data_IF_265878535336
#
_entry.id   IF_265878535336
#
_cell.length_a   1.000
_cell.length_b   1.000
_cell.length_c   1.000
_cell.angle_alpha   90.00
_cell.angle_beta   90.00
_cell.angle_gamma   90.00
#
_symmetry.space_group_name_H-M   'P 1'
#
loop_
_entity.id
_entity.type
_entity.pdbx_description
1 polymer ?
#
# COMPACT_ATOMS: atom_id res chain seq x y z
N UNK A 1 19.50 -12.72 3.75
CA UNK A 1 18.94 -12.66 4.77
C UNK A 1 17.54 -13.90 4.09
N UNK A 2 17.24 -14.55 5.31
CA UNK A 2 16.23 -15.82 4.24
C UNK A 2 14.33 -15.18 3.92
N UNK A 3 14.06 -15.50 3.66
CA UNK A 3 13.04 -14.78 2.65
C UNK A 3 11.74 -15.00 3.63
N UNK A 4 11.81 -16.11 4.69
CA UNK A 4 11.00 -16.55 6.26
C UNK A 4 11.11 -15.49 6.56
N UNK A 5 12.59 -14.74 7.15
CA UNK A 5 12.49 -13.94 8.26
C UNK A 5 12.28 -12.84 7.76
N UNK A 6 11.62 -12.56 6.85
CA UNK A 6 11.13 -11.09 6.39
C UNK A 6 9.57 -11.00 6.10
N UNK A 7 9.22 -12.19 5.92
CA UNK A 7 7.58 -12.34 5.70
C UNK A 7 7.16 -12.53 7.44
N UNK A 8 7.82 -12.76 7.90
CA UNK A 8 7.23 -12.98 9.75
C UNK A 8 7.84 -11.66 10.42
N UNK A 9 8.12 -10.29 9.99
CA UNK A 9 8.54 -9.75 10.45
C UNK A 9 7.27 -8.88 9.54
N UNK A 10 7.35 -8.83 8.58
CA UNK A 10 6.52 -7.86 8.23
C UNK A 10 4.96 -8.42 8.63
N UNK A 11 4.57 -9.31 8.62
CA UNK A 11 3.54 -10.04 9.04
C UNK A 11 3.24 -9.64 10.82
N UNK A 12 4.36 -9.46 11.31
CA UNK A 12 4.30 -9.29 12.72
C UNK A 12 4.01 -7.20 12.54
N UNK A 13 4.64 -6.80 12.11
CA UNK A 13 4.26 -5.25 12.29
C UNK A 13 2.60 -5.18 11.27
N UNK A 14 2.57 -5.52 10.51
CA UNK A 14 0.55 -5.56 10.16
C UNK A 14 -0.05 -5.92 11.20
N UNK A 15 0.48 -7.01 11.64
CA UNK A 15 -0.66 -7.20 13.32
C UNK A 15 -0.60 -6.58 13.94
N UNK A 16 0.38 -5.92 14.47
CA UNK A 16 0.83 -4.90 15.62
C UNK A 16 -0.10 -3.64 14.91
N UNK A 17 0.18 -3.30 13.86
CA UNK A 17 -0.82 -1.87 13.44
C UNK A 17 -2.09 -2.14 13.48
N UNK A 18 -2.73 -3.74 13.74
CA UNK A 18 -4.26 -3.59 13.45
C UNK A 18 -4.82 -4.05 14.69
N UNK A 19 -3.55 -4.48 15.67
CA UNK A 19 -4.12 -4.15 17.52
C UNK A 19 -4.36 -2.90 17.79
N UNK A 20 -3.05 -2.26 17.37
CA UNK A 20 -2.35 -1.07 17.66
C UNK A 20 -2.70 0.32 17.12
N UNK A 21 -3.58 1.09 16.23
CA UNK A 21 -3.32 1.72 15.25
C UNK A 21 -2.64 2.87 15.70
N UNK A 22 -1.22 3.34 15.62
CA UNK A 22 -0.53 4.08 16.41
C UNK A 22 0.46 4.54 15.18
N UNK A 23 0.32 5.78 15.07
CA UNK A 23 1.53 6.70 14.01
C UNK A 23 3.19 6.29 14.21
N UNK A 24 3.51 5.26 15.41
CA UNK A 24 4.74 4.78 15.18
C UNK A 24 4.43 3.67 14.80
N UNK A 25 3.58 2.95 14.64
CA UNK A 25 2.95 1.13 14.13
C UNK A 25 3.06 0.97 12.65
N UNK A 26 3.04 2.42 12.13
CA UNK A 26 2.66 2.95 10.62
C UNK A 26 4.17 3.37 10.07
N UNK A 27 4.97 4.09 10.98
CA UNK A 27 5.99 4.18 10.65
C UNK A 27 7.15 3.13 10.50
N UNK A 28 7.31 2.17 11.29
CA UNK A 28 7.67 1.28 11.43
C UNK A 28 7.60 0.42 9.81
N UNK A 29 6.15 0.10 9.97
CA UNK A 29 6.11 -0.42 8.67
C UNK A 29 6.08 -0.02 7.74
N UNK A 30 6.32 1.38 7.63
CA UNK A 30 7.13 2.19 6.43
C UNK A 30 8.76 2.38 6.33
N UNK A 31 9.43 2.24 7.37
CA UNK A 31 10.81 1.81 7.22
C UNK A 31 11.05 0.23 6.42
N UNK A 32 10.54 -0.49 6.44
CA UNK A 32 10.68 -1.86 6.23
C UNK A 32 10.09 -2.15 5.31
N UNK A 33 9.09 -1.51 4.51
CA UNK A 33 8.45 -2.16 3.13
C UNK A 33 8.37 -1.01 2.44
N UNK A 34 8.80 0.15 2.97
CA UNK A 34 8.70 1.66 2.02
C UNK A 34 9.48 1.48 0.68
N UNK A 35 10.78 1.12 0.74
CA UNK A 35 11.81 0.82 -0.60
C UNK A 35 11.15 0.21 -1.29
N UNK A 36 10.56 -1.52 -0.82
CA UNK A 36 10.30 -2.15 -1.93
C UNK A 36 8.94 -2.12 -2.37
N UNK A 37 8.06 -1.56 -2.05
CA UNK A 37 6.97 -0.59 -2.20
C UNK A 37 7.31 0.29 -3.50
N UNK A 38 8.09 1.60 -3.23
CA UNK A 38 8.75 2.37 -3.87
C UNK A 38 9.33 1.78 -5.11
N UNK A 39 10.13 1.00 -5.21
CA UNK A 39 10.95 0.48 -6.00
C UNK A 39 9.64 -0.31 -7.48
N UNK A 40 8.62 -1.90 -6.83
CA UNK A 40 7.68 -1.55 -7.09
C UNK A 40 6.87 -0.35 -7.76
N UNK A 41 6.70 0.14 -7.52
CA UNK A 41 5.69 1.56 -7.80
C UNK A 41 6.19 2.09 -9.12
N UNK A 42 7.90 2.44 -8.93
CA UNK A 42 8.53 2.70 -10.44
C UNK A 42 8.37 2.04 -11.68
N UNK A 43 8.58 0.77 -11.44
CA UNK A 43 7.96 -0.37 -12.44
C UNK A 43 6.60 -0.19 -12.96
N UNK A 44 5.67 0.81 -12.50
CA UNK A 44 4.53 0.66 -13.15
C UNK A 44 3.69 1.91 -13.37
N UNK A 45 4.87 3.41 -12.99
CA UNK A 45 4.24 4.75 -13.00
C UNK A 45 5.36 5.57 -13.26
N UNK A 46 5.22 6.64 -13.51
CA UNK A 46 6.61 7.47 -13.59
C UNK A 46 6.80 8.11 -12.17
N UNK A 47 8.03 8.62 -11.47
CA UNK A 47 8.60 8.90 -10.33
C UNK A 47 7.04 9.77 -9.44
N UNK A 48 6.50 10.99 -9.99
CA UNK A 48 6.11 11.40 -9.12
C UNK A 48 4.54 10.76 -9.07
N UNK A 49 4.54 9.84 -9.49
CA UNK A 49 3.06 9.07 -9.46
C UNK A 49 3.10 7.82 -8.63
N UNK A 50 4.99 7.38 -8.56
CA UNK A 50 4.88 6.48 -7.71
C UNK A 50 4.60 6.95 -6.27
N UNK A 51 5.48 8.46 -5.90
CA UNK A 51 5.68 8.94 -4.82
C UNK A 51 4.50 8.76 -4.03
N UNK A 52 3.38 9.03 -5.32
CA UNK A 52 2.04 8.86 -4.88
C UNK A 52 1.00 8.26 -4.13
N UNK A 53 1.84 6.72 -4.98
CA UNK A 53 1.23 5.25 -4.77
C UNK A 53 1.65 4.79 -3.08
N UNK A 54 3.01 5.03 -3.04
CA UNK A 54 3.41 5.05 -1.74
C UNK A 54 2.72 5.87 -0.70
N UNK A 55 1.90 6.87 -0.90
CA UNK A 55 1.53 7.95 0.25
C UNK A 55 0.29 7.26 0.38
N UNK A 56 -0.52 6.58 -0.64
CA UNK A 56 -1.98 6.09 -1.01
C UNK A 56 -1.79 4.47 -0.27
N UNK A 57 -0.76 4.27 -0.25
CA UNK A 57 -0.43 2.34 0.36
C UNK A 57 -0.51 2.93 1.75
N UNK A 58 0.57 3.20 1.92
CA UNK A 58 0.42 3.58 3.59
C UNK A 58 -0.67 3.88 4.36
N UNK A 59 -1.63 5.35 3.74
CA UNK A 59 -3.20 5.58 3.91
C UNK A 59 -4.26 4.67 3.92
N UNK A 60 -3.92 3.91 2.66
CA UNK A 60 -4.97 2.69 2.34
C UNK A 60 -4.34 1.38 3.96
N UNK A 61 -3.36 1.45 4.32
CA UNK A 61 -2.98 0.75 5.64
C UNK A 61 -3.37 0.75 6.89
N UNK A 62 -3.06 2.32 7.03
CA UNK A 62 -3.69 2.70 7.99
C UNK A 62 -5.51 2.56 8.33
N UNK A 63 -6.33 2.94 7.14
CA UNK A 63 -7.44 3.15 7.19
C UNK A 63 -8.22 1.87 7.23
N UNK A 64 -7.74 1.12 6.59
CA UNK A 64 -7.76 -0.72 6.43
C UNK A 64 -7.55 -1.55 7.92
N UNK A 65 -6.50 -0.79 8.53
CA UNK A 65 -5.63 -1.71 9.69
C UNK A 65 -6.47 -2.79 10.35
N UNK A 66 -7.73 -1.82 10.83
CA UNK A 66 -8.78 -2.73 11.53
C UNK A 66 -10.03 -3.77 11.16
N UNK A 67 -9.57 -4.10 9.79
CA UNK A 67 -10.06 -5.11 8.91
C UNK A 67 -9.11 -6.27 8.62
N UNK A 68 -7.71 -6.08 9.16
CA UNK A 68 -6.61 -7.19 8.33
C UNK A 68 -7.14 -8.36 9.40
N UNK A 69 -7.02 -9.32 8.80
CA UNK A 69 -7.35 -10.93 9.16
C UNK A 69 -5.97 -11.49 9.58
N UNK A 70 -5.49 -11.66 10.47
CA UNK A 70 -4.24 -12.64 11.41
C UNK A 70 -3.99 -13.55 10.46
N UNK A 71 -4.85 -14.23 9.71
CA UNK A 71 -4.21 -15.52 8.73
C UNK A 71 -3.93 -14.78 7.33
N UNK A 72 -3.80 -13.80 7.06
CA UNK A 72 -2.92 -13.17 5.74
C UNK A 72 -1.86 -12.75 6.03
N UNK A 73 -1.05 -13.64 5.53
CA UNK A 73 0.35 -12.93 5.31
C UNK A 73 1.16 -11.42 5.34
N UNK A 74 1.38 -10.89 5.53
CA UNK A 74 1.81 -9.08 6.02
C UNK A 74 2.48 -8.23 4.70
N UNK A 75 3.22 -9.11 3.45
CA UNK A 75 3.65 -8.76 2.67
C UNK A 75 2.18 -9.34 1.17
N UNK A 76 1.34 -10.30 1.67
CA UNK A 76 0.24 -10.40 0.99
C UNK A 76 -0.75 -9.01 1.26
N UNK A 77 -0.88 -8.93 2.45
CA UNK A 77 -1.89 -7.32 2.72
C UNK A 77 -1.10 -6.10 2.18
N UNK A 78 0.00 -5.94 2.40
CA UNK A 78 0.67 -4.59 2.12
C UNK A 78 0.71 -4.52 0.39
N UNK A 79 1.21 -5.51 -0.22
CA UNK A 79 0.73 -5.69 -2.22
C UNK A 79 -0.96 -5.74 -2.60
N UNK A 80 -2.00 -6.20 -1.63
CA UNK A 80 -3.39 -5.49 -1.98
C UNK A 80 -3.52 -4.14 -1.65
N UNK A 81 -2.70 -3.39 -0.65
CA UNK A 81 -2.94 -2.00 -0.59
C UNK A 81 -2.30 -0.98 -1.66
N UNK A 82 -1.26 -1.36 -2.01
CA UNK A 82 -0.31 -0.96 -3.20
C UNK A 82 -1.25 -1.24 -4.61
N UNK A 83 -1.67 -2.31 -5.20
CA UNK A 83 -2.72 -2.24 -5.83
C UNK A 83 -3.68 -1.91 -6.07
N UNK A 84 -4.45 -1.58 -4.65
CA UNK A 84 -5.76 -0.43 -4.07
C UNK A 84 -5.77 0.73 -4.85
N UNK A 85 -4.20 1.31 -4.13
CA UNK A 85 -3.34 2.59 -4.38
C UNK A 85 -3.33 2.62 -6.07
N UNK A 86 -2.69 1.70 -6.71
CA UNK A 86 -2.28 2.00 -8.20
C UNK A 86 -3.77 2.00 -8.93
N UNK A 87 -4.74 1.06 -8.73
CA UNK A 87 -6.08 0.70 -9.10
C UNK A 87 -6.85 2.69 -8.95
N UNK A 88 -6.46 3.31 -8.28
CA UNK A 88 -6.98 4.52 -7.89
C UNK A 88 -6.77 5.27 -8.93
N UNK A 89 -5.40 5.39 -9.14
CA UNK A 89 -4.48 6.76 -10.29
C UNK A 89 -5.30 6.21 -11.72
N UNK A 90 -5.49 4.75 -11.70
CA UNK A 90 -5.45 4.32 -13.09
C UNK A 90 -7.26 4.43 -13.67
N UNK A 91 -8.00 4.22 -12.64
CA UNK A 91 -9.50 4.39 -12.94
C UNK A 91 -9.50 5.97 -13.89
N UNK A 92 -10.37 5.85 -15.10
CA UNK A 92 -10.45 7.39 -15.64
C UNK A 92 -11.36 8.30 -14.94
N UNK A 93 -10.84 9.48 -15.10
CA UNK A 93 -11.77 10.79 -14.55
C UNK A 93 -13.19 9.94 -14.80
N UNK A 94 -14.11 10.07 -13.94
CA UNK A 94 -15.74 10.12 -14.30
C UNK A 94 -16.26 11.11 -15.22
N UNK A 95 -15.49 12.13 -15.08
CA UNK A 95 -15.83 13.53 -16.02
C UNK A 95 -15.45 13.77 -17.10
N UNK A 96 -14.76 13.06 -18.11
CA UNK A 96 -14.71 13.41 -19.23
C UNK A 96 -15.86 12.52 -20.35
N UNK A 97 -16.77 13.53 -20.57
CA UNK A 97 -17.29 13.43 -21.35
C UNK A 97 -16.99 13.50 -22.90
N UNK A 98 -16.76 12.60 -23.60
CA UNK A 98 -16.55 12.85 -25.31
C UNK A 98 -17.84 14.27 -25.27
N UNK A 99 -17.04 15.32 -25.87
CA UNK A 99 -17.69 15.66 -26.75
C UNK A 99 -19.30 15.64 -27.21
N UNK A 100 -20.20 16.15 -26.76
CA UNK A 100 -21.38 16.58 -27.42
C UNK A 100 -21.06 17.18 -28.62
N UNK A 101 -21.31 16.58 -30.07
CA UNK A 101 -21.49 17.91 -31.16
C UNK A 101 -22.59 18.93 -30.99
N UNK A 102 -22.29 19.34 -31.79
CA UNK A 102 -23.14 21.14 -32.08
C UNK A 102 -24.25 20.75 -33.01
#
# INVERSE_FOLDING_TARGET
>A
MTVGSDEQRVTALVRSLHEQPTVDALAHLYDVTGPAVYTWALDKAPRPLAERIVVDTYTNLWLRSSTYSTGVPGWSWVRAQALTALQHHRAPDPGVRPDAPA
#
